data_IF_837739090152
#
_entry.id   IF_837739090152
#
_cell.length_a   1.000
_cell.length_b   1.000
_cell.length_c   1.000
_cell.angle_alpha   90.00
_cell.angle_beta   90.00
_cell.angle_gamma   90.00
#
_symmetry.space_group_name_H-M   'P 1'
#
loop_
_entity.id
_entity.type
_entity.pdbx_description
1 polymer ?
#
# COMPACT_ATOMS: atom_id res chain seq x y z
N UNK A 1 47.63 6.88 -4.75
CA UNK A 1 46.41 6.05 -5.47
C UNK A 1 45.74 5.27 -4.26
N UNK A 2 44.27 5.44 -3.80
CA UNK A 2 43.83 4.85 -3.04
C UNK A 2 43.01 3.48 -3.41
N UNK A 3 43.55 2.17 -2.86
CA UNK A 3 43.32 0.91 -2.94
C UNK A 3 41.68 0.70 -2.77
N UNK A 4 41.18 1.00 -2.98
CA UNK A 4 39.27 0.42 -3.50
C UNK A 4 39.38 -0.57 -3.65
N UNK A 5 38.76 -1.64 -2.94
CA UNK A 5 38.32 -2.90 -2.93
C UNK A 5 36.99 -3.06 -2.65
N UNK A 6 36.23 -3.77 -3.96
CA UNK A 6 34.45 -3.77 -4.16
C UNK A 6 34.51 -5.43 -3.59
N UNK A 7 33.77 -5.53 -3.01
CA UNK A 7 32.84 -6.65 -2.51
C UNK A 7 31.32 -6.84 -2.61
N UNK A 8 31.05 -8.00 -3.23
CA UNK A 8 29.50 -8.42 -3.20
C UNK A 8 28.86 -8.63 -2.40
N UNK A 9 27.85 -8.50 -1.84
CA UNK A 9 26.95 -8.81 -0.55
C UNK A 9 26.16 -9.17 -1.13
N UNK A 10 24.83 -10.48 -1.26
CA UNK A 10 23.95 -10.99 -1.57
C UNK A 10 22.33 -10.35 -0.80
N UNK A 11 22.92 -9.01 -0.72
CA UNK A 11 22.19 -8.49 0.53
C UNK A 11 21.43 -7.22 -0.31
N UNK A 12 20.05 -7.46 -0.40
CA UNK A 12 19.27 -5.62 -1.14
C UNK A 12 19.86 -4.47 -0.50
N UNK A 13 20.12 -3.67 -0.77
CA UNK A 13 20.23 -2.64 -0.56
C UNK A 13 18.63 -1.70 -1.20
N UNK A 14 17.72 -1.13 -0.60
CA UNK A 14 17.23 -0.37 -0.48
C UNK A 14 16.98 0.99 -0.20
N UNK A 15 16.26 2.35 -1.06
CA UNK A 15 16.14 3.81 0.03
C UNK A 15 14.88 3.45 0.65
N UNK A 16 13.92 2.29 0.48
CA UNK A 16 12.85 2.35 1.14
C UNK A 16 13.16 1.20 2.73
N UNK A 17 14.01 1.16 3.22
CA UNK A 17 14.03 0.16 4.12
C UNK A 17 13.27 0.91 5.76
N UNK A 18 12.97 2.13 5.69
CA UNK A 18 12.20 2.74 6.35
C UNK A 18 10.22 1.98 6.43
N UNK A 19 10.44 1.58 5.48
CA UNK A 19 8.95 0.67 5.18
C UNK A 19 9.06 -0.48 5.67
N UNK A 20 9.84 -0.97 6.57
CA UNK A 20 10.13 -2.11 7.31
C UNK A 20 9.30 -1.98 8.85
N UNK A 21 9.43 -0.59 9.20
CA UNK A 21 8.55 -0.28 10.28
C UNK A 21 6.92 -0.07 10.19
N UNK A 22 6.83 0.50 8.73
CA UNK A 22 5.44 0.64 8.24
C UNK A 22 4.44 -0.28 8.61
N UNK A 23 5.17 -1.70 7.58
CA UNK A 23 4.90 -2.67 7.43
C UNK A 23 4.33 -3.72 9.09
N UNK A 24 5.19 -3.41 10.04
CA UNK A 24 5.09 -3.76 11.47
C UNK A 24 3.64 -3.11 11.86
N UNK A 25 4.07 -1.84 11.31
CA UNK A 25 2.51 -0.70 12.14
C UNK A 25 1.14 -1.34 11.91
N UNK A 26 1.33 -1.79 9.86
CA UNK A 26 0.14 -2.05 9.82
C UNK A 26 -0.54 -3.66 10.23
N UNK A 27 0.73 -4.41 10.47
CA UNK A 27 0.49 -5.44 10.97
C UNK A 27 -0.13 -6.14 12.28
N UNK A 28 0.37 -4.81 13.04
CA UNK A 28 -0.19 -4.74 14.55
C UNK A 28 -1.85 -4.06 14.27
N UNK A 29 -1.66 -3.15 13.56
CA UNK A 29 -3.44 -2.65 13.07
C UNK A 29 -4.18 -3.62 12.13
N UNK A 30 -3.81 -4.26 11.91
CA UNK A 30 -4.53 -5.73 11.99
C UNK A 30 -5.62 -5.58 10.16
N UNK A 31 -4.69 -4.46 9.39
CA UNK A 31 -5.43 -4.33 8.32
C UNK A 31 -6.00 -5.22 7.09
N UNK A 32 -5.04 -6.76 7.42
CA UNK A 32 -5.83 -7.80 6.80
C UNK A 32 -7.59 -8.13 6.89
N UNK A 33 -7.66 -7.76 8.48
CA UNK A 33 -8.96 -7.83 8.27
C UNK A 33 -9.96 -7.35 7.94
N UNK A 34 -9.60 -6.33 6.83
CA UNK A 34 -10.38 -5.38 5.91
C UNK A 34 -10.78 -6.73 4.43
N UNK A 35 -9.83 -7.57 4.59
CA UNK A 35 -10.31 -8.74 3.51
C UNK A 35 -11.57 -9.15 3.93
N UNK A 36 -12.08 -9.49 5.11
CA UNK A 36 -13.02 -10.18 5.50
C UNK A 36 -14.47 -9.13 5.40
N UNK A 37 -14.01 -7.76 5.46
CA UNK A 37 -15.26 -7.01 5.48
C UNK A 37 -15.51 -6.28 3.89
N UNK A 38 -14.31 -6.64 3.09
CA UNK A 38 -14.55 -6.38 2.03
C UNK A 38 -13.83 -7.37 0.76
N UNK A 39 -14.74 -8.13 0.77
CA UNK A 39 -13.87 -9.60 0.10
C UNK A 39 -14.16 -9.58 -1.59
N UNK A 40 -13.14 -9.92 -1.88
CA UNK A 40 -13.13 -9.98 -3.64
C UNK A 40 -12.94 -11.36 -4.03
N UNK A 41 -13.69 -11.40 -5.33
CA UNK A 41 -13.23 -12.54 -5.54
C UNK A 41 -12.43 -12.98 -6.40
N UNK A 42 -12.32 -12.04 -7.21
CA UNK A 42 -11.08 -12.26 -8.53
C UNK A 42 -10.21 -10.64 -7.72
N UNK A 43 -8.49 -11.25 -7.97
CA UNK A 43 -7.80 -9.44 -8.14
C UNK A 43 -6.91 -8.87 -6.99
N UNK A 44 -7.04 -7.90 -6.84
CA UNK A 44 -5.83 -7.88 -5.52
C UNK A 44 -6.83 -7.22 -4.38
N UNK A 45 -6.57 -7.99 -2.99
CA UNK A 45 -7.01 -8.03 -2.12
C UNK A 45 -7.40 -6.48 -1.45
N UNK A 46 -8.62 -6.23 -0.64
CA UNK A 46 -8.41 -5.01 -0.34
C UNK A 46 -7.21 -4.61 0.97
N UNK A 47 -6.86 -5.02 1.22
CA UNK A 47 -5.97 -5.10 2.28
C UNK A 47 -4.63 -4.79 1.78
N UNK A 48 -4.00 -5.27 0.76
CA UNK A 48 -3.27 -4.86 -0.09
C UNK A 48 -3.13 -3.70 -0.97
N UNK A 49 -4.76 -3.87 -1.25
CA UNK A 49 -4.89 -1.82 -1.81
C UNK A 49 -4.29 -0.90 -1.00
N UNK A 50 -4.69 -1.20 0.32
CA UNK A 50 -4.82 0.19 1.05
C UNK A 50 -3.12 0.04 1.94
N UNK A 51 -2.98 -0.84 1.67
CA UNK A 51 -1.08 -1.07 2.61
C UNK A 51 -0.21 -0.23 0.96
N UNK A 52 -0.80 -1.03 -0.55
CA UNK A 52 0.19 -0.07 -1.49
C UNK A 52 0.08 1.32 -1.22
N UNK A 53 -0.99 2.18 -1.22
CA UNK A 53 -1.48 3.47 -1.28
C UNK A 53 -0.62 3.84 0.39
N UNK A 54 -0.95 3.35 1.30
CA UNK A 54 -0.30 3.93 2.88
C UNK A 54 1.24 3.64 2.21
N UNK A 55 1.92 2.67 2.12
CA UNK A 55 3.39 2.41 1.95
C UNK A 55 3.95 3.68 0.62
N UNK A 56 2.99 3.87 -0.42
CA UNK A 56 3.41 5.19 -1.31
C UNK A 56 3.43 6.59 -0.69
N UNK A 57 2.23 6.55 0.40
CA UNK A 57 2.33 7.93 1.01
C UNK A 57 3.47 8.32 2.19
N UNK A 58 3.83 6.93 3.24
CA UNK A 58 5.05 6.89 3.76
C UNK A 58 6.21 7.19 3.19
N UNK A 59 6.06 7.22 1.48
CA UNK A 59 7.30 7.97 0.89
C UNK A 59 7.26 9.07 0.36
N UNK A 60 5.92 9.70 0.65
CA UNK A 60 5.95 11.39 0.13
C UNK A 60 5.38 10.97 -1.63
N UNK A 61 4.65 10.35 -1.77
CA UNK A 61 4.09 9.81 -3.24
C UNK A 61 2.59 10.08 -2.86
N UNK A 62 1.71 11.04 -3.59
CA UNK A 62 0.28 10.93 -3.39
C UNK A 62 -0.37 10.31 -4.53
N UNK A 63 0.66 10.41 -5.42
CA UNK A 63 -0.04 10.19 -6.82
C UNK A 63 -0.32 8.64 -7.05
N UNK A 64 -1.38 8.45 -7.62
CA UNK A 64 -1.47 7.00 -8.00
C UNK A 64 -0.39 6.74 -8.57
N UNK A 65 -0.29 7.28 -9.89
CA UNK A 65 0.53 7.07 -10.91
C UNK A 65 2.25 5.86 -10.32
N UNK A 66 2.61 6.70 -9.04
CA UNK A 66 3.81 6.38 -8.40
C UNK A 66 3.91 4.97 -8.59
N UNK A 67 3.04 4.00 -8.01
CA UNK A 67 2.72 2.43 -7.68
C UNK A 67 3.36 1.84 -8.91
N UNK A 68 3.49 2.54 -9.94
CA UNK A 68 3.74 1.99 -11.27
C UNK A 68 5.71 1.49 -11.59
N UNK A 69 5.96 2.61 -10.61
CA UNK A 69 7.76 2.50 -10.39
C UNK A 69 8.11 1.68 -9.20
N UNK A 70 7.28 1.11 -8.43
CA UNK A 70 7.51 -0.11 -6.96
C UNK A 70 6.51 -1.36 -7.47
N UNK A 71 5.77 -1.48 -8.65
CA UNK A 71 4.87 -2.55 -8.86
C UNK A 71 6.02 -3.74 -9.39
N UNK A 72 6.95 -3.65 -9.49
CA UNK A 72 8.00 -4.88 -9.74
C UNK A 72 9.05 -5.09 -8.88
N UNK A 73 9.01 -3.69 -7.70
CA UNK A 73 10.13 -3.72 -6.59
C UNK A 73 9.86 -4.96 -5.42
N UNK A 74 10.94 -6.06 -5.13
CA UNK A 74 10.51 -6.73 -4.77
C UNK A 74 10.51 -6.42 -3.33
N UNK A 75 11.54 -5.55 -2.33
CA UNK A 75 11.64 -4.97 -1.27
C UNK A 75 9.93 -4.20 -1.04
N UNK A 76 9.82 -3.54 -1.79
CA UNK A 76 8.28 -2.95 -1.53
C UNK A 76 7.45 -3.87 -1.13
N UNK A 77 7.39 -4.72 -1.89
CA UNK A 77 6.28 -5.37 -1.58
C UNK A 77 6.29 -6.78 -0.46
N UNK A 78 8.00 -6.92 0.17
CA UNK A 78 8.03 -7.71 1.26
C UNK A 78 7.80 -6.89 2.31
N UNK A 79 8.27 -5.61 2.03
CA UNK A 79 8.25 -5.19 3.56
C UNK A 79 7.03 -4.39 3.98
N UNK A 80 5.98 -4.30 3.21
CA UNK A 80 4.69 -4.12 3.10
C UNK A 80 3.68 -5.59 3.61
N UNK A 81 4.16 -6.70 3.65
CA UNK A 81 3.79 -7.95 3.42
C UNK A 81 2.48 -8.07 2.21
N UNK A 82 2.47 -7.70 1.32
CA UNK A 82 1.71 -7.90 0.19
C UNK A 82 1.66 -8.71 -0.45
N UNK A 83 0.63 -9.04 -0.85
CA UNK A 83 0.89 -10.53 -1.93
C UNK A 83 0.93 -10.48 -3.43
N UNK A 84 0.15 -8.76 -3.61
CA UNK A 84 0.37 -8.51 -5.03
C UNK A 84 0.20 -7.02 -5.21
N UNK A 85 1.00 -6.40 -5.31
CA UNK A 85 1.03 -4.52 -5.96
C UNK A 85 0.06 -4.58 -7.16
N UNK A 86 -0.67 -3.41 -6.78
CA UNK A 86 -1.64 -3.41 -7.68
C UNK A 86 -0.99 -2.22 -9.19
N UNK A 87 -1.82 -2.29 -9.98
CA UNK A 87 -1.00 -1.47 -11.07
C UNK A 87 -2.25 0.02 -10.94
N UNK A 88 -1.91 0.85 -11.07
CA UNK A 88 -2.60 2.48 -11.31
C UNK A 88 -4.46 2.49 -11.05
N UNK A 89 -4.59 2.03 -12.27
CA UNK A 89 -5.93 1.89 -12.75
C UNK A 89 -6.86 0.91 -11.34
N UNK A 90 -5.97 -0.35 -10.94
CA UNK A 90 -6.59 -1.17 -9.73
C UNK A 90 -6.79 -0.33 -9.10
N UNK A 91 -5.40 0.08 -8.39
CA UNK A 91 -5.79 0.83 -7.05
C UNK A 91 -6.53 2.27 -7.31
N UNK A 92 -6.69 3.11 -8.09
CA UNK A 92 -7.47 4.19 -8.27
C UNK A 92 -9.15 3.31 -8.16
N UNK A 93 -9.42 3.09 -8.77
CA UNK A 93 -10.71 1.77 -8.84
C UNK A 93 -11.10 1.29 -7.82
N UNK A 94 -10.46 0.81 -7.18
CA UNK A 94 -10.88 -0.10 -6.02
C UNK A 94 -10.95 1.07 -4.65
N UNK A 95 -10.44 1.69 -4.59
CA UNK A 95 -10.16 2.65 -3.63
C UNK A 95 -11.12 3.47 -3.59
N UNK A 96 -11.87 4.06 -4.99
CA UNK A 96 -12.99 5.34 -5.13
C UNK A 96 -14.19 3.95 -4.50
N UNK A 97 -13.97 2.41 -5.39
CA UNK A 97 -15.11 1.38 -4.41
C UNK A 97 -15.45 1.11 -3.12
N UNK A 98 -14.01 1.64 -2.42
CA UNK A 98 -13.81 1.45 -0.96
C UNK A 98 -14.94 2.46 -0.32
N UNK A 99 -14.58 3.75 -0.98
CA UNK A 99 -15.00 5.28 -0.37
C UNK A 99 -16.73 5.12 -0.41
N UNK A 100 -16.65 4.78 -2.05
CA UNK A 100 -18.14 4.85 -2.30
C UNK A 100 -19.15 3.77 -2.06
N UNK A 101 -18.64 2.58 -1.13
CA UNK A 101 -19.62 1.73 -0.46
C UNK A 101 -19.72 1.97 0.66
N UNK A 102 -19.15 2.64 1.66
CA UNK A 102 -18.70 2.73 3.48
C UNK A 102 -19.01 4.72 3.37
N UNK A 103 -17.84 5.15 3.06
CA UNK A 103 -18.04 6.70 3.28
C UNK A 103 -19.43 7.21 2.80
N UNK A 104 -19.86 7.19 2.18
CA UNK A 104 -21.51 7.81 1.48
C UNK A 104 -22.26 7.55 2.08
N UNK A 105 -21.97 5.98 2.55
CA UNK A 105 -23.60 6.12 3.93
C UNK A 105 -23.48 6.31 5.19
N UNK A 106 -21.73 6.85 5.67
CA UNK A 106 -21.43 7.28 6.63
C UNK A 106 -21.73 8.68 7.19
N UNK A 107 -20.94 9.93 5.64
CA UNK A 107 -21.63 11.12 5.45
C UNK A 107 -22.63 11.46 5.17
N UNK A 108 -23.11 10.55 4.81
CA UNK A 108 -25.45 11.37 4.34
C UNK A 108 -25.66 11.06 5.28
N UNK A 109 -24.94 10.65 6.91
CA UNK A 109 -26.08 10.83 8.20
C UNK A 109 -25.26 12.29 8.89
N UNK A 110 -23.99 12.99 8.27
CA UNK A 110 -23.43 13.48 9.00
C UNK A 110 -24.10 14.77 8.12
N UNK A 111 -23.81 14.72 6.43
CA UNK A 111 -24.62 15.86 6.01
C UNK A 111 -26.41 16.21 6.59
N UNK A 112 -27.00 14.96 6.74
CA UNK A 112 -28.42 15.87 7.37
C UNK A 112 -28.09 15.95 8.78
N UNK A 113 -27.51 15.74 9.70
CA UNK A 113 -27.32 15.98 10.84
C UNK A 113 -26.76 17.40 11.24
N UNK A 114 -25.69 18.11 10.14
CA UNK A 114 -25.29 19.19 10.17
C UNK A 114 -26.19 20.08 9.20
N UNK A 115 -27.27 20.02 9.07
CA UNK A 115 -28.39 21.19 7.95
C UNK A 115 -29.12 21.14 9.41
#
# INVERSE_FOLDING_TARGET
>A
MPNVKFRASGRTLTSHAGLSIIGQCIELAGVDSLDGRFPTSQGVRASDIIKSYLGLLCLGMSDFDAIENVRQDTPFKQLLNLQKVPSTATLRQRLEKLAANDLQARTSTWSTTLL
#
